data_IF_975787389266
#
_entry.id   IF_975787389266
#
_cell.length_a   1.000
_cell.length_b   1.000
_cell.length_c   1.000
_cell.angle_alpha   90.00
_cell.angle_beta   90.00
_cell.angle_gamma   90.00
#
_symmetry.space_group_name_H-M   'P 1'
#
loop_
_entity.id
_entity.type
_entity.pdbx_description
1 polymer ?
#
# COMPACT_ATOMS: atom_id res chain seq x y z
N UNK A 1 -14.32 -7.29 -15.91
CA UNK A 1 -14.44 -6.76 -17.72
C UNK A 1 -14.23 -8.22 -17.84
N UNK A 2 -15.26 -8.27 -19.46
CA UNK A 2 -15.44 -9.27 -20.22
C UNK A 2 -14.31 -9.79 -20.82
N UNK A 3 -13.72 -11.32 -20.91
CA UNK A 3 -12.33 -11.21 -21.44
C UNK A 3 -12.65 -11.56 -22.70
N UNK A 4 -13.49 -11.68 -23.64
CA UNK A 4 -13.67 -11.89 -24.79
C UNK A 4 -13.67 -10.61 -25.71
N UNK A 5 -14.30 -9.95 -25.32
CA UNK A 5 -14.27 -8.12 -24.98
C UNK A 5 -12.98 -7.44 -25.73
N UNK A 6 -12.25 -8.11 -24.73
CA UNK A 6 -10.54 -7.86 -24.71
C UNK A 6 -9.62 -8.05 -25.35
N UNK A 7 -10.02 -9.26 -25.75
CA UNK A 7 -9.04 -9.90 -27.39
C UNK A 7 -9.19 -9.23 -28.48
N UNK A 8 -11.14 -9.16 -28.35
CA UNK A 8 -11.35 -8.91 -29.66
C UNK A 8 -11.19 -7.20 -30.10
N UNK A 9 -10.90 -6.67 -28.66
CA UNK A 9 -10.82 -5.28 -28.89
C UNK A 9 -9.17 -5.19 -29.39
N UNK A 10 -8.27 -5.82 -28.50
CA UNK A 10 -6.82 -6.00 -29.28
C UNK A 10 -6.55 -6.05 -30.89
N UNK A 11 -7.40 -6.95 -31.50
CA UNK A 11 -6.95 -7.39 -32.93
C UNK A 11 -7.75 -6.32 -33.35
N UNK A 12 -8.07 -5.16 -33.13
CA UNK A 12 -8.06 -3.79 -33.79
C UNK A 12 -8.25 -4.03 -35.27
N UNK A 13 -9.73 -4.52 -34.94
CA UNK A 13 -10.48 -4.72 -36.62
C UNK A 13 -10.98 -3.35 -37.38
N UNK A 14 -10.81 -3.67 -39.08
CA UNK A 14 -10.68 -2.56 -39.22
C UNK A 14 -12.78 -2.36 -39.66
N UNK A 15 -13.10 -1.27 -39.75
CA UNK A 15 -14.42 -1.19 -39.86
C UNK A 15 -15.01 -1.14 -41.38
N UNK A 16 -15.91 -0.76 -41.86
CA UNK A 16 -16.19 -0.16 -43.08
C UNK A 16 -16.04 0.92 -43.25
N UNK A 17 -16.04 2.08 -42.74
CA UNK A 17 -16.02 3.28 -42.68
C UNK A 17 -14.28 3.40 -42.85
N UNK A 18 -13.35 3.87 -43.31
CA UNK A 18 -12.07 4.38 -43.58
C UNK A 18 -11.89 5.28 -42.63
N UNK A 19 -10.70 4.51 -42.11
CA UNK A 19 -9.76 5.47 -40.52
C UNK A 19 -10.38 4.73 -39.60
N UNK A 20 -11.59 4.17 -39.73
CA UNK A 20 -11.89 3.64 -38.40
C UNK A 20 -12.14 2.26 -38.21
N UNK A 21 -12.22 1.86 -36.39
CA UNK A 21 -12.12 0.74 -35.73
C UNK A 21 -13.16 0.37 -35.81
N UNK A 22 -13.42 -1.09 -35.33
CA UNK A 22 -14.61 -1.48 -34.26
C UNK A 22 -13.74 -2.08 -32.98
N UNK A 23 -14.51 -1.52 -31.86
CA UNK A 23 -14.91 -1.47 -30.40
C UNK A 23 -16.58 -2.26 -30.31
N UNK A 24 -16.10 -3.39 -29.14
CA UNK A 24 -17.38 -4.38 -28.94
C UNK A 24 -17.10 -4.13 -27.30
N UNK A 25 -18.10 -3.50 -26.93
CA UNK A 25 -18.76 -3.42 -25.68
C UNK A 25 -19.81 -4.21 -24.81
N UNK A 26 -19.63 -4.78 -24.18
CA UNK A 26 -20.23 -6.20 -23.45
C UNK A 26 -21.75 -5.88 -23.04
N UNK A 27 -23.18 -6.87 -23.41
CA UNK A 27 -24.08 -5.91 -22.86
C UNK A 27 -24.32 -7.06 -22.02
N UNK A 28 -25.58 -6.16 -20.90
CA UNK A 28 -25.91 -6.89 -20.39
C UNK A 28 -27.55 -7.33 -20.75
N UNK A 29 -28.17 -7.91 -20.12
CA UNK A 29 -29.38 -8.53 -20.57
C UNK A 29 -30.58 -7.51 -20.91
N UNK A 30 -30.81 -6.56 -20.83
CA UNK A 30 -31.55 -5.42 -20.53
C UNK A 30 -30.71 -5.01 -21.87
N UNK A 31 -29.88 -4.70 -22.47
CA UNK A 31 -29.30 -4.25 -23.30
C UNK A 31 -29.29 -4.76 -24.82
N UNK A 32 -29.70 -4.00 -26.16
CA UNK A 32 -30.02 -4.10 -27.67
C UNK A 32 -28.78 -4.64 -28.07
N UNK A 33 -28.38 -5.71 -27.89
CA UNK A 33 -26.81 -6.26 -28.36
C UNK A 33 -26.91 -6.08 -30.58
N UNK A 34 -26.11 -5.57 -30.76
CA UNK A 34 -25.85 -5.68 -32.36
C UNK A 34 -25.02 -7.22 -33.09
N UNK A 35 -24.36 -7.72 -32.26
CA UNK A 35 -23.03 -8.45 -31.86
C UNK A 35 -23.58 -9.60 -31.57
N UNK A 36 -23.34 -11.13 -31.82
CA UNK A 36 -23.44 -11.93 -30.80
C UNK A 36 -21.71 -13.09 -30.91
N UNK A 37 -21.78 -13.57 -29.59
CA UNK A 37 -20.58 -14.49 -30.13
C UNK A 37 -20.56 -15.96 -29.39
N UNK A 38 -21.05 -16.77 -29.53
CA UNK A 38 -21.60 -17.97 -28.58
C UNK A 38 -23.11 -17.22 -27.87
N UNK A 39 -23.05 -17.83 -26.50
CA UNK A 39 -24.01 -17.28 -25.43
C UNK A 39 -23.67 -15.77 -25.19
N UNK A 40 -22.56 -14.91 -25.62
CA UNK A 40 -22.00 -13.41 -25.25
C UNK A 40 -22.49 -12.29 -26.37
N UNK A 41 -23.18 -11.36 -25.55
CA UNK A 41 -23.77 -10.01 -26.56
C UNK A 41 -23.02 -8.76 -26.59
N UNK A 42 -22.72 -8.06 -27.44
CA UNK A 42 -22.03 -6.93 -27.26
C UNK A 42 -22.89 -5.73 -28.30
N UNK A 43 -22.76 -5.07 -28.04
CA UNK A 43 -22.77 -3.64 -28.91
C UNK A 43 -21.46 -3.02 -29.72
N UNK A 44 -21.53 -3.40 -30.31
CA UNK A 44 -20.19 -2.71 -31.41
C UNK A 44 -20.06 -1.29 -32.29
N UNK A 45 -19.76 -1.05 -31.84
CA UNK A 45 -19.54 0.37 -32.59
C UNK A 45 -18.17 0.70 -33.20
N UNK A 46 -18.11 1.82 -34.25
CA UNK A 46 -17.03 2.37 -34.68
C UNK A 46 -16.41 3.50 -34.14
N UNK A 47 -15.26 3.52 -34.14
CA UNK A 47 -14.56 4.17 -33.03
C UNK A 47 -13.51 4.99 -33.73
N UNK A 48 -12.30 5.77 -33.89
CA UNK A 48 -11.50 6.66 -34.74
C UNK A 48 -10.16 5.62 -33.67
N UNK A 49 -9.19 5.88 -34.59
CA UNK A 49 -7.52 5.50 -34.15
C UNK A 49 -7.19 5.93 -32.64
N UNK A 50 -7.50 7.24 -32.02
CA UNK A 50 -7.18 7.43 -30.90
C UNK A 50 -8.51 7.57 -29.85
N UNK A 51 -9.79 7.50 -30.57
CA UNK A 51 -11.08 6.65 -29.30
C UNK A 51 -10.32 5.23 -28.95
N UNK A 52 -9.91 4.51 -30.14
CA UNK A 52 -9.69 3.02 -29.82
C UNK A 52 -8.24 2.92 -28.78
N UNK A 53 -7.70 3.71 -29.04
CA UNK A 53 -6.09 3.95 -27.73
C UNK A 53 -6.63 4.14 -26.56
N UNK A 54 -7.31 5.09 -26.48
CA UNK A 54 -7.88 5.76 -25.33
C UNK A 54 -8.90 4.29 -24.45
N UNK A 55 -9.71 4.00 -25.15
CA UNK A 55 -10.49 2.95 -24.84
C UNK A 55 -9.81 1.88 -24.48
N UNK A 56 -8.55 1.42 -25.53
CA UNK A 56 -7.43 0.09 -25.30
C UNK A 56 -6.97 0.23 -23.93
N UNK A 57 -6.72 1.63 -23.51
CA UNK A 57 -5.66 1.53 -22.49
C UNK A 57 -6.54 1.58 -20.61
N UNK A 58 -8.04 1.76 -20.84
CA UNK A 58 -9.05 1.53 -20.05
C UNK A 58 -9.30 0.22 -19.99
N UNK A 59 -8.86 -0.58 -20.93
CA UNK A 59 -9.50 -1.72 -21.02
C UNK A 59 -8.09 -2.47 -20.54
N UNK A 60 -7.06 -2.16 -20.73
CA UNK A 60 -6.02 -2.56 -20.02
C UNK A 60 -6.16 -2.36 -18.28
N UNK A 61 -6.21 -1.22 -17.70
CA UNK A 61 -6.62 -0.81 -16.73
C UNK A 61 -7.14 -1.85 -15.98
N UNK A 62 -8.67 -1.75 -16.71
CA UNK A 62 -9.59 -2.74 -16.21
C UNK A 62 -9.03 -4.60 -16.24
N UNK A 63 -8.46 -4.63 -17.18
CA UNK A 63 -8.22 -6.51 -17.18
C UNK A 63 -7.24 -6.59 -15.66
N UNK A 64 -6.27 -5.45 -15.86
CA UNK A 64 -5.09 -5.38 -15.35
C UNK A 64 -5.67 -5.55 -13.44
N UNK A 65 -6.51 -4.87 -13.34
CA UNK A 65 -7.09 -4.35 -12.07
C UNK A 65 -8.17 -5.44 -11.83
N UNK A 66 -9.02 -5.95 -12.55
CA UNK A 66 -10.18 -6.77 -12.44
C UNK A 66 -8.81 -8.31 -12.09
N UNK A 67 -7.93 -8.37 -13.16
CA UNK A 67 -6.95 -9.58 -12.55
C UNK A 67 -6.48 -9.76 -11.08
N UNK A 68 -6.19 -8.44 -10.62
CA UNK A 68 -5.77 -8.25 -9.16
C UNK A 68 -6.85 -8.11 -8.43
N UNK A 69 -8.06 -8.30 -8.65
CA UNK A 69 -9.73 -8.49 -7.58
C UNK A 69 -9.96 -9.97 -7.84
N UNK A 70 -9.77 -10.45 -8.69
CA UNK A 70 -10.09 -12.18 -8.88
C UNK A 70 -8.65 -12.73 -8.10
N UNK A 71 -7.57 -12.49 -8.39
CA UNK A 71 -6.01 -13.03 -7.71
C UNK A 71 -6.55 -13.01 -6.07
N UNK A 72 -7.59 -12.27 -5.51
CA UNK A 72 -7.70 -12.38 -3.70
C UNK A 72 -8.95 -12.87 -3.35
N UNK A 73 -10.11 -12.56 -4.31
CA UNK A 73 -11.26 -13.30 -4.39
C UNK A 73 -12.00 -14.63 -4.49
N UNK A 74 -11.37 -15.42 -5.00
CA UNK A 74 -12.05 -16.36 -5.06
C UNK A 74 -11.47 -17.66 -4.01
N UNK A 75 -12.53 -17.90 -3.69
CA UNK A 75 -12.17 -19.00 -3.07
C UNK A 75 -12.17 -20.00 -3.46
N UNK A 76 -10.77 -20.88 -2.61
CA UNK A 76 -9.84 -22.37 -3.00
C UNK A 76 -11.77 -23.37 -3.06
N UNK A 77 -11.99 -24.46 -3.61
CA UNK A 77 -13.24 -25.03 -3.38
C UNK A 77 -12.48 -26.12 -2.46
N UNK A 78 -13.97 -26.14 -1.56
CA UNK A 78 -13.63 -27.14 -0.41
C UNK A 78 -13.24 -28.25 -0.27
N UNK A 79 -12.88 -29.00 -1.43
CA UNK A 79 -12.66 -30.55 -1.69
C UNK A 79 -11.24 -30.35 -3.44
N UNK A 80 -10.06 -30.17 -3.09
CA UNK A 80 -9.10 -30.61 -4.28
C UNK A 80 -9.51 -31.48 -5.20
N UNK A 81 -9.80 -33.13 -4.52
CA UNK A 81 -9.82 -34.03 -5.03
C UNK A 81 -10.79 -34.33 -5.59
N UNK A 82 -12.14 -33.71 -5.92
CA UNK A 82 -12.96 -33.85 -6.15
C UNK A 82 -13.76 -32.36 -7.77
N UNK A 83 -12.20 -31.83 -7.82
CA UNK A 83 -12.49 -31.12 -9.17
C UNK A 83 -11.80 -32.02 -9.86
N UNK A 84 -12.59 -31.68 -11.40
CA UNK A 84 -12.00 -32.84 -12.71
C UNK A 84 -10.28 -32.08 -13.47
N UNK A 85 -9.55 -33.00 -13.79
CA UNK A 85 -8.41 -32.65 -14.41
C UNK A 85 -8.60 -30.86 -15.04
N UNK A 86 -9.48 -30.52 -15.78
CA UNK A 86 -9.23 -28.96 -16.11
C UNK A 86 -9.91 -28.20 -15.72
N UNK A 87 -10.33 -28.26 -14.67
CA UNK A 87 -10.65 -27.56 -13.28
C UNK A 87 -9.52 -27.43 -12.18
N UNK A 88 -8.58 -28.00 -11.82
CA UNK A 88 -7.68 -28.47 -11.77
C UNK A 88 -6.33 -27.48 -12.17
N UNK A 89 -6.30 -27.67 -13.56
CA UNK A 89 -5.67 -26.88 -14.45
C UNK A 89 -6.17 -25.72 -14.46
N UNK A 90 -7.04 -25.19 -14.32
CA UNK A 90 -7.23 -23.62 -14.24
C UNK A 90 -6.87 -22.74 -12.74
N UNK A 91 -6.28 -23.41 -11.92
CA UNK A 91 -5.28 -23.38 -10.64
C UNK A 91 -4.15 -23.30 -10.47
N UNK A 92 -3.25 -24.16 -11.67
CA UNK A 92 -1.96 -24.40 -11.97
C UNK A 92 -1.42 -23.26 -12.44
N UNK A 93 -1.09 -22.10 -11.86
CA UNK A 93 -0.48 -20.81 -12.44
C UNK A 93 1.16 -21.03 -12.89
N UNK A 94 1.02 -21.20 -14.40
CA UNK A 94 2.39 -21.65 -14.81
C UNK A 94 3.46 -20.22 -14.68
N UNK A 95 3.33 -18.93 -14.24
CA UNK A 95 4.04 -18.05 -13.94
C UNK A 95 3.65 -17.85 -12.45
N UNK A 96 3.92 -17.98 -11.66
CA UNK A 96 3.61 -18.08 -10.10
C UNK A 96 4.66 -19.21 -9.57
N UNK A 97 5.92 -18.85 -9.09
CA UNK A 97 6.73 -20.85 -8.97
C UNK A 97 5.52 -21.43 -7.68
N UNK A 98 5.96 -22.29 -7.69
CA UNK A 98 4.52 -23.15 -7.00
C UNK A 98 5.30 -22.79 -5.46
N UNK A 99 6.38 -22.23 -4.94
CA UNK A 99 7.38 -22.33 -4.03
C UNK A 99 6.56 -20.42 -3.48
N UNK A 100 6.06 -19.54 -4.00
CA UNK A 100 5.86 -18.36 -3.66
C UNK A 100 4.55 -18.41 -2.98
N UNK A 101 3.37 -19.01 -3.48
CA UNK A 101 1.95 -19.43 -3.20
C UNK A 101 1.88 -20.32 -2.17
N UNK A 102 2.97 -21.17 -2.24
CA UNK A 102 2.61 -22.50 -0.95
C UNK A 102 3.37 -22.05 0.60
N UNK A 103 4.74 -20.62 0.18
CA UNK A 103 5.26 -19.87 1.03
C UNK A 103 3.96 -18.96 1.95
N UNK A 104 3.18 -18.21 1.37
CA UNK A 104 2.51 -17.23 1.74
C UNK A 104 1.20 -18.17 2.44
N UNK A 105 0.77 -19.28 1.64
CA UNK A 105 0.09 -20.27 2.58
C UNK A 105 0.47 -20.83 3.84
N UNK A 106 1.76 -20.84 3.95
CA UNK A 106 2.01 -21.49 4.99
C UNK A 106 2.75 -20.08 6.12
N UNK A 107 2.87 -19.24 5.71
CA UNK A 107 3.12 -17.79 6.62
C UNK A 107 1.77 -17.81 7.09
N UNK A 108 0.66 -17.94 6.17
CA UNK A 108 -0.71 -17.45 7.08
C UNK A 108 -1.51 -18.52 7.30
N UNK A 109 -0.76 -19.66 7.19
CA UNK A 109 -1.30 -20.77 8.44
C UNK A 109 -0.80 -20.65 9.85
N UNK A 110 0.72 -20.51 9.62
CA UNK A 110 1.83 -19.92 10.90
C UNK A 110 1.06 -18.61 11.87
N UNK A 111 0.68 -17.81 11.01
CA UNK A 111 0.38 -16.84 11.60
C UNK A 111 -1.51 -16.84 12.81
N UNK A 112 -1.73 -17.35 11.54
CA UNK A 112 -3.61 -17.84 11.90
C UNK A 112 -2.84 -18.91 13.48
N UNK A 113 -2.18 -19.52 13.36
CA UNK A 113 -1.34 -20.49 14.54
C UNK A 113 -1.52 -20.06 15.53
N UNK A 114 -0.58 -18.50 15.52
CA UNK A 114 -0.76 -17.95 16.78
C UNK A 114 -1.88 -17.66 17.63
N UNK A 115 -3.62 -17.61 16.88
CA UNK A 115 -4.65 -17.43 17.73
C UNK A 115 -5.06 -18.55 18.09
N UNK A 116 -5.94 -18.09 19.12
CA UNK A 116 -7.34 -19.06 19.52
C UNK A 116 -7.64 -19.66 18.65
N UNK A 117 -8.48 -20.78 18.78
CA UNK A 117 -9.93 -21.32 17.90
C UNK A 117 -10.42 -20.49 17.57
N UNK A 118 -11.53 -19.55 18.14
CA UNK A 118 -12.43 -18.72 18.47
C UNK A 118 -11.73 -17.31 18.03
N UNK A 119 -10.39 -16.95 17.71
CA UNK A 119 -9.85 -15.59 17.70
C UNK A 119 -9.83 -15.83 15.99
N UNK A 120 -9.10 -17.20 15.57
CA UNK A 120 -9.37 -17.39 14.40
C UNK A 120 -10.10 -17.51 13.94
N UNK A 121 -11.52 -17.87 14.46
CA UNK A 121 -12.85 -18.05 13.72
C UNK A 121 -13.47 -17.01 13.34
N UNK A 122 -13.48 -15.99 14.46
CA UNK A 122 -14.12 -14.45 14.56
C UNK A 122 -12.85 -13.98 12.98
N UNK A 123 -11.82 -13.80 13.31
CA UNK A 123 -11.01 -13.10 11.75
C UNK A 123 -11.19 -14.21 10.74
N UNK A 124 -11.54 -14.91 10.66
CA UNK A 124 -11.92 -15.65 9.03
C UNK A 124 -12.80 -15.05 8.89
N UNK A 125 -13.90 -15.40 9.89
CA UNK A 125 -15.35 -14.81 9.29
C UNK A 125 -15.16 -13.23 8.71
N UNK A 126 -15.01 -12.23 9.23
CA UNK A 126 -14.62 -10.88 9.84
C UNK A 126 -13.58 -10.86 7.99
N UNK A 127 -12.93 -10.93 7.81
CA UNK A 127 -11.76 -10.89 6.79
C UNK A 127 -12.05 -11.62 5.73
N UNK A 128 -12.34 -12.80 5.48
CA UNK A 128 -12.07 -14.05 4.69
C UNK A 128 -13.76 -14.01 4.36
N UNK A 129 -14.69 -14.51 4.74
CA UNK A 129 -15.99 -13.96 4.52
C UNK A 129 -17.08 -12.80 4.62
N UNK A 130 -16.03 -11.87 4.67
CA UNK A 130 -16.35 -10.04 4.86
C UNK A 130 -17.85 -10.23 5.46
N UNK A 131 -18.23 -11.17 6.39
CA UNK A 131 -19.40 -11.07 7.57
C UNK A 131 -19.04 -9.73 8.27
N UNK A 132 -20.49 -9.25 8.58
CA UNK A 132 -20.58 -7.97 9.35
C UNK A 132 -20.39 -8.62 10.96
N UNK A 133 -19.99 -7.59 11.77
CA UNK A 133 -19.90 -8.13 13.60
C UNK A 133 -21.60 -8.50 13.85
N UNK A 134 -22.56 -8.14 13.50
CA UNK A 134 -24.10 -8.25 13.84
C UNK A 134 -23.53 -10.01 13.16
N UNK A 135 -23.76 -10.19 11.82
CA UNK A 135 -23.78 -11.55 11.27
C UNK A 135 -22.76 -12.55 12.33
N UNK A 136 -21.87 -11.91 12.45
CA UNK A 136 -20.54 -13.15 13.18
C UNK A 136 -21.76 -12.89 14.34
N UNK A 137 -22.14 -12.35 15.03
CA UNK A 137 -21.98 -12.31 16.51
C UNK A 137 -23.35 -13.09 16.64
N UNK A 138 -24.48 -13.38 15.61
CA UNK A 138 -25.66 -14.19 15.48
C UNK A 138 -25.25 -15.48 15.34
N UNK A 139 -24.25 -15.23 14.26
CA UNK A 139 -23.65 -16.84 13.89
C UNK A 139 -23.00 -17.35 14.99
N UNK A 140 -22.16 -17.05 15.96
CA UNK A 140 -21.79 -17.26 17.08
C UNK A 140 -22.55 -17.63 18.61
N UNK A 141 -23.54 -16.76 18.17
CA UNK A 141 -24.25 -16.99 19.46
C UNK A 141 -23.49 -16.16 20.87
N UNK A 142 -23.16 -15.20 20.41
CA UNK A 142 -21.96 -13.89 21.11
C UNK A 142 -22.67 -12.34 20.97
N UNK A 143 -22.51 -12.02 21.82
CA UNK A 143 -22.71 -9.99 21.68
C UNK A 143 -21.64 -9.56 20.48
N UNK A 144 -21.83 -8.70 19.63
CA UNK A 144 -21.29 -8.28 18.91
C UNK A 144 -19.91 -7.20 19.61
N UNK A 145 -20.08 -6.96 20.86
CA UNK A 145 -18.95 -6.51 21.51
C UNK A 145 -17.71 -6.98 22.22
N UNK A 146 -18.50 -8.35 22.22
CA UNK A 146 -17.23 -9.46 21.97
C UNK A 146 -16.83 -10.35 20.78
N UNK A 147 -17.64 -10.01 19.50
CA UNK A 147 -16.97 -10.36 18.39
C UNK A 147 -16.22 -9.34 17.96
N UNK A 148 -15.95 -7.79 18.37
CA UNK A 148 -15.46 -6.46 18.26
C UNK A 148 -14.12 -6.85 19.02
N UNK A 149 -14.15 -7.01 20.40
CA UNK A 149 -13.13 -7.59 21.16
C UNK A 149 -12.10 -8.55 20.78
N UNK A 150 -12.92 -9.78 20.31
CA UNK A 150 -12.08 -11.06 19.93
C UNK A 150 -11.25 -10.64 18.73
N UNK A 151 -11.93 -9.88 17.80
CA UNK A 151 -11.43 -9.38 16.63
C UNK A 151 -9.62 -8.50 17.11
N UNK A 152 -10.31 -7.30 17.97
CA UNK A 152 -9.37 -6.35 18.10
C UNK A 152 -8.13 -7.64 18.44
N UNK A 153 -8.41 -8.36 19.47
CA UNK A 153 -7.42 -9.22 19.70
C UNK A 153 -6.64 -10.17 18.84
N UNK A 154 -7.54 -10.72 18.32
CA UNK A 154 -6.88 -11.61 16.87
C UNK A 154 -5.81 -11.10 16.00
N UNK A 155 -6.23 -9.37 16.03
CA UNK A 155 -5.42 -8.51 14.80
C UNK A 155 -4.16 -8.12 15.27
N UNK A 156 -4.57 -7.86 16.75
CA UNK A 156 -3.33 -6.97 17.51
C UNK A 156 -2.23 -8.38 17.58
N UNK A 157 -2.24 -9.42 17.84
CA UNK A 157 -1.73 -10.66 17.34
C UNK A 157 -0.87 -11.13 16.36
N UNK A 158 -1.61 -10.62 15.61
CA UNK A 158 -1.22 -11.23 14.03
C UNK A 158 0.37 -9.83 13.38
N UNK A 159 -0.37 -8.27 13.88
CA UNK A 159 0.22 -7.54 13.74
C UNK A 159 1.43 -7.88 14.37
N UNK A 160 2.05 -7.82 15.64
CA UNK A 160 3.00 -8.72 16.36
C UNK A 160 3.26 -9.44 15.81
N UNK A 161 2.97 -10.28 15.33
CA UNK A 161 3.67 -11.74 14.58
C UNK A 161 4.03 -11.54 13.29
N UNK A 162 3.52 -10.52 12.70
CA UNK A 162 3.93 -10.01 11.41
C UNK A 162 5.33 -8.77 11.68
N UNK A 163 4.94 -8.61 12.49
CA UNK A 163 6.29 -7.09 12.96
C UNK A 163 7.55 -7.94 14.16
N UNK A 164 7.48 -9.23 14.05
CA UNK A 164 8.49 -9.80 14.98
C UNK A 164 10.19 -9.86 14.22
N UNK A 165 10.62 -9.73 15.07
CA UNK A 165 12.14 -9.92 14.44
C UNK A 165 12.97 -11.05 13.55
N UNK A 166 11.59 -12.25 14.11
CA UNK A 166 12.12 -13.61 13.21
C UNK A 166 11.78 -13.24 11.60
N UNK A 167 11.03 -11.82 10.84
CA UNK A 167 10.68 -11.87 9.67
C UNK A 167 11.98 -11.25 8.92
N UNK A 168 12.00 -11.30 7.93
CA UNK A 168 12.50 -9.50 6.90
C UNK A 168 12.41 -8.66 7.37
N UNK A 169 13.62 -7.75 7.45
CA UNK A 169 13.46 -6.41 7.50
C UNK A 169 11.82 -5.78 6.64
N UNK A 170 12.14 -5.92 5.38
CA UNK A 170 11.47 -5.20 4.13
C UNK A 170 9.94 -5.53 4.87
N UNK A 171 9.75 -7.34 5.17
CA UNK A 171 8.08 -7.48 5.40
C UNK A 171 8.21 -6.88 6.93
N UNK A 172 8.75 -6.81 7.60
CA UNK A 172 8.58 -5.51 8.79
C UNK A 172 8.08 -4.28 8.62
N UNK A 173 8.99 -3.35 7.84
CA UNK A 173 8.46 -2.34 7.50
C UNK A 173 7.32 -2.21 6.72
N UNK A 174 7.14 -3.53 6.07
CA UNK A 174 5.66 -3.48 5.07
C UNK A 174 4.45 -3.87 6.05
N UNK A 175 4.92 -4.33 6.77
CA UNK A 175 3.82 -4.71 7.59
C UNK A 175 3.30 -3.31 9.07
N UNK A 176 4.52 -2.98 9.03
CA UNK A 176 4.58 -1.38 10.23
C UNK A 176 3.22 -0.25 9.15
N UNK A 177 3.75 -0.25 8.24
CA UNK A 177 3.50 0.69 6.79
C UNK A 177 1.70 0.38 6.88
N UNK A 178 1.39 -0.98 6.68
CA UNK A 178 0.00 -1.27 6.63
C UNK A 178 -0.70 -0.80 8.42
N UNK A 179 0.02 -1.09 9.14
CA UNK A 179 -0.23 -0.67 10.48
C UNK A 179 -1.08 0.54 10.56
N UNK A 180 0.21 1.77 10.06
CA UNK A 180 -0.12 2.96 10.22
C UNK A 180 -0.98 3.43 8.67
N UNK A 181 -1.10 2.79 7.91
CA UNK A 181 -2.35 3.67 6.72
C UNK A 181 -3.81 2.82 7.60
N UNK A 182 -3.90 1.74 8.60
CA UNK A 182 -4.95 1.72 9.18
C UNK A 182 -5.43 2.46 10.16
N UNK A 183 -4.40 2.49 10.97
CA UNK A 183 -4.78 2.85 12.42
C UNK A 183 -4.30 4.46 12.37
N UNK A 184 -3.61 4.88 11.52
CA UNK A 184 -2.89 6.41 11.86
C UNK A 184 -1.73 6.19 13.14
N UNK A 185 -1.36 4.65 13.67
CA UNK A 185 -0.55 4.80 14.80
C UNK A 185 0.34 3.93 14.63
N UNK A 186 1.22 4.12 15.39
CA UNK A 186 2.29 2.40 14.98
C UNK A 186 2.32 1.75 16.51
N UNK A 187 2.84 0.57 16.78
CA UNK A 187 2.85 -0.04 17.77
C UNK A 187 4.41 0.54 18.47
N UNK A 188 4.17 0.75 20.19
CA UNK A 188 4.79 1.11 20.68
C UNK A 188 5.14 2.87 20.83
N UNK A 189 4.95 3.37 20.42
CA UNK A 189 4.92 4.85 20.14
C UNK A 189 5.84 5.23 18.78
N UNK A 190 6.48 3.87 17.81
CA UNK A 190 7.37 4.51 16.83
C UNK A 190 6.94 5.18 15.71
N UNK A 191 5.30 5.61 16.07
CA UNK A 191 5.17 6.57 14.90
C UNK A 191 5.57 8.52 15.89
N UNK A 192 5.32 8.32 16.64
CA UNK A 192 6.26 10.01 17.33
C UNK A 192 7.78 10.08 17.42
N UNK A 193 8.41 8.56 17.66
CA UNK A 193 9.75 8.68 16.99
C UNK A 193 9.97 8.94 15.69
N UNK A 194 9.64 8.25 14.54
CA UNK A 194 9.68 8.72 13.45
C UNK A 194 9.14 9.56 13.10
N UNK A 195 8.20 10.53 13.74
CA UNK A 195 7.90 11.91 13.86
C UNK A 195 9.25 12.99 13.96
N UNK A 196 9.74 12.41 15.36
CA UNK A 196 10.90 13.43 15.75
C UNK A 196 11.99 13.01 14.93
N UNK A 197 12.32 11.67 14.33
CA UNK A 197 13.47 12.31 13.05
C UNK A 197 13.37 12.60 12.16
N UNK A 198 11.94 12.47 11.39
CA UNK A 198 11.62 13.18 10.22
C UNK A 198 11.64 14.95 10.56
N UNK A 199 11.24 15.27 11.67
CA UNK A 199 11.65 16.87 12.17
C UNK A 199 12.88 16.98 12.43
N UNK A 200 13.72 16.08 12.36
CA UNK A 200 15.18 16.37 12.78
C UNK A 200 15.88 17.20 11.98
N UNK A 201 15.53 15.82 10.06
CA UNK A 201 15.65 16.38 8.97
C UNK A 201 14.40 17.51 7.77
N UNK A 202 14.04 17.63 8.50
CA UNK A 202 12.78 18.39 7.84
C UNK A 202 13.17 19.61 6.94
N UNK A 203 14.19 20.09 6.70
CA UNK A 203 14.96 21.25 6.10
C UNK A 203 15.57 20.97 5.05
N UNK A 204 15.53 19.17 4.91
CA UNK A 204 16.14 18.89 3.78
C UNK A 204 15.59 17.84 3.37
N UNK A 205 14.39 18.03 3.75
CA UNK A 205 13.55 16.63 3.18
C UNK A 205 12.97 17.02 2.13
N UNK A 206 12.75 18.24 1.30
CA UNK A 206 12.16 18.51 0.15
C UNK A 206 13.20 17.73 -0.90
N UNK A 207 14.39 18.10 -1.03
CA UNK A 207 15.43 17.53 -1.84
C UNK A 207 15.14 15.58 -1.98
N UNK A 208 15.01 15.05 -0.73
CA UNK A 208 14.80 13.69 -0.84
C UNK A 208 13.59 13.17 -1.37
N UNK A 209 12.22 13.98 -1.05
CA UNK A 209 11.28 13.89 -1.77
C UNK A 209 11.23 13.69 -3.13
N UNK A 210 11.82 14.38 -3.89
CA UNK A 210 11.73 14.43 -5.37
C UNK A 210 12.59 12.93 -6.00
N UNK A 211 13.25 12.56 -4.81
CA UNK A 211 14.37 11.03 -5.38
C UNK A 211 13.41 9.93 -5.31
N UNK A 212 12.18 10.16 -4.68
CA UNK A 212 11.33 8.98 -4.22
C UNK A 212 10.12 8.88 -5.04
N UNK A 213 9.72 7.63 -5.24
CA UNK A 213 8.33 7.30 -5.77
C UNK A 213 7.07 7.92 -5.25
N UNK A 214 6.60 8.03 -4.16
CA UNK A 214 5.75 8.66 -3.17
C UNK A 214 6.28 8.47 -2.14
N UNK A 215 5.87 9.81 -1.39
CA UNK A 215 5.87 9.73 0.02
C UNK A 215 5.91 8.88 1.40
N UNK A 216 5.22 7.57 1.12
CA UNK A 216 4.73 6.36 1.45
C UNK A 216 6.08 5.29 1.04
N UNK A 217 6.86 5.68 0.07
CA UNK A 217 8.15 5.23 0.01
C UNK A 217 9.15 5.89 0.89
N UNK A 218 9.47 6.89 1.07
CA UNK A 218 10.27 7.47 2.04
C UNK A 218 10.11 7.47 3.13
N UNK A 219 8.81 7.48 3.67
CA UNK A 219 8.85 6.66 5.14
C UNK A 219 8.93 5.62 5.47
N UNK A 220 8.68 4.53 4.58
CA UNK A 220 8.93 3.55 4.65
C UNK A 220 10.63 3.00 4.86
N UNK A 221 11.75 3.88 4.12
CA UNK A 221 12.87 4.03 3.92
C UNK A 221 13.72 4.82 4.76
N UNK A 222 12.54 5.50 5.71
CA UNK A 222 13.15 6.11 7.03
C UNK A 222 12.90 5.32 7.99
N UNK A 223 11.64 4.57 7.99
CA UNK A 223 11.35 3.31 8.93
C UNK A 223 12.50 2.23 8.75
N UNK A 224 12.53 1.75 7.79
CA UNK A 224 13.82 0.99 7.39
C UNK A 224 15.06 1.53 8.29
N UNK A 225 15.92 2.46 7.92
CA UNK A 225 17.16 2.89 8.67
C UNK A 225 17.19 3.70 9.73
N UNK A 226 15.40 3.59 10.73
CA UNK A 226 15.86 3.62 12.01
C UNK A 226 15.69 2.51 12.55
N UNK A 227 14.70 1.20 12.27
CA UNK A 227 14.60 0.13 13.13
C UNK A 227 16.19 -0.87 12.50
N UNK A 228 16.68 -0.66 11.73
CA UNK A 228 17.89 -1.83 11.47
C UNK A 228 19.27 -0.90 10.91
N UNK A 229 20.02 -1.87 11.12
CA UNK A 229 21.67 -1.13 11.51
C UNK A 229 22.06 -0.49 12.06
N UNK A 230 21.35 -0.09 13.44
CA UNK A 230 21.88 0.79 14.34
C UNK A 230 23.54 0.91 14.55
N UNK A 231 23.89 -0.82 14.93
CA UNK A 231 25.67 -0.45 14.95
C UNK A 231 26.51 0.02 13.94
N UNK A 232 25.64 -0.39 12.98
CA UNK A 232 26.17 0.45 11.24
C UNK A 232 26.34 1.75 10.91
N UNK A 233 25.38 2.65 11.92
CA UNK A 233 25.53 3.88 11.65
C UNK A 233 26.32 4.48 11.59
N UNK A 234 27.53 4.41 12.63
CA UNK A 234 29.19 5.12 12.66
C UNK A 234 29.76 4.99 11.62
N UNK A 235 29.70 3.92 10.97
CA UNK A 235 30.60 3.35 9.80
C UNK A 235 29.86 3.74 8.50
N UNK A 236 28.44 4.18 8.59
CA UNK A 236 28.20 4.68 7.12
C UNK A 236 28.23 6.14 7.15
N UNK A 237 28.43 6.73 8.40
CA UNK A 237 28.35 8.26 8.56
C UNK A 237 30.06 8.57 8.39
N UNK A 238 31.19 7.74 8.77
CA UNK A 238 32.17 7.70 8.30
C UNK A 238 32.35 7.57 6.20
N UNK A 239 31.88 6.58 6.38
CA UNK A 239 31.89 6.19 4.73
C UNK A 239 31.75 7.27 3.96
N UNK A 240 30.13 8.22 4.65
CA UNK A 240 29.97 8.97 3.72
C UNK A 240 30.69 10.25 3.43
N UNK A 241 30.95 10.66 4.66
CA UNK A 241 31.98 11.95 4.94
C UNK A 241 33.65 11.55 4.07
N UNK A 242 33.96 10.59 3.90
CA UNK A 242 34.84 10.04 3.08
C UNK A 242 35.09 10.31 1.83
N UNK A 243 33.59 10.70 1.23
CA UNK A 243 33.57 10.36 0.00
C UNK A 243 32.53 11.66 -0.49
N UNK A 244 32.48 12.32 0.64
CA UNK A 244 31.76 13.62 0.25
C UNK A 244 32.29 14.96 -0.19
N UNK A 245 31.31 15.56 -0.99
CA UNK A 245 32.38 16.89 -1.36
C UNK A 245 32.70 18.06 0.25
N UNK A 246 33.75 18.79 -0.02
CA UNK A 246 33.97 19.44 1.25
C UNK A 246 32.38 20.45 1.34
N UNK A 247 31.95 20.82 0.91
CA UNK A 247 30.67 21.49 0.99
C UNK A 247 29.59 20.57 1.71
N UNK A 248 29.48 19.21 1.51
CA UNK A 248 28.50 18.06 1.98
C UNK A 248 29.19 18.16 3.26
N UNK A 249 30.39 18.05 3.45
CA UNK A 249 30.99 17.87 4.96
C UNK A 249 30.82 18.56 5.78
N UNK A 250 30.95 20.23 5.46
CA UNK A 250 30.92 20.97 6.44
C UNK A 250 29.17 21.31 6.56
N UNK A 251 28.41 21.09 5.48
CA UNK A 251 26.92 21.04 6.19
C UNK A 251 26.70 19.99 6.99
N UNK A 252 27.09 18.70 6.95
CA UNK A 252 26.85 17.80 7.90
C UNK A 252 27.14 18.09 9.68
N UNK A 253 28.37 18.72 9.39
CA UNK A 253 29.04 19.33 10.82
C UNK A 253 27.88 20.21 11.34
N UNK A 254 27.64 21.13 10.72
CA UNK A 254 27.04 22.55 10.91
C UNK A 254 25.54 22.25 11.40
N UNK A 255 24.62 20.83 10.42
CA UNK A 255 23.35 20.96 10.98
C UNK A 255 22.91 19.58 11.64
N UNK A 256 23.66 18.84 11.40
CA UNK A 256 23.35 17.41 11.71
C UNK A 256 24.94 16.89 12.93
N UNK A 257 25.67 17.61 13.13
CA UNK A 257 27.18 17.32 13.82
C UNK A 257 26.71 16.98 15.33
N UNK A 258 25.87 18.03 16.09
CA UNK A 258 25.54 17.92 17.07
C UNK A 258 24.18 17.37 17.36
N UNK A 259 23.32 16.73 16.31
CA UNK A 259 22.21 16.11 16.32
C UNK A 259 22.32 14.15 17.02
N UNK A 260 21.29 13.86 16.99
CA UNK A 260 21.28 12.25 17.96
C UNK A 260 21.84 11.42 17.11
N UNK A 261 22.58 10.20 16.79
CA UNK A 261 22.89 9.49 15.86
C UNK A 261 22.27 9.26 15.24
N UNK A 262 20.57 8.54 15.74
CA UNK A 262 19.94 8.31 15.10
C UNK A 262 19.20 8.94 13.38
N UNK A 263 19.42 10.61 14.10
CA UNK A 263 18.85 11.61 13.01
C UNK A 263 20.18 11.69 12.14
N UNK A 264 21.21 11.75 12.75
CA UNK A 264 22.86 11.89 11.51
C UNK A 264 22.68 10.61 11.04
N UNK A 265 22.34 9.28 11.01
CA UNK A 265 22.32 7.76 10.65
C UNK A 265 21.21 8.34 9.63
N UNK A 266 20.30 8.87 9.77
CA UNK A 266 19.02 8.59 8.67
C UNK A 266 19.15 9.38 7.68
N UNK A 267 19.66 11.02 8.21
CA UNK A 267 20.04 11.48 7.10
C UNK A 267 21.27 10.88 5.79
N UNK A 268 22.16 10.86 6.37
CA UNK A 268 23.39 10.21 6.00
C UNK A 268 23.24 8.76 4.86
N UNK A 269 22.51 7.74 5.14
CA UNK A 269 21.80 6.63 4.53
C UNK A 269 20.58 7.27 3.89
N UNK A 270 19.92 8.29 3.60
CA UNK A 270 19.02 8.93 2.18
C UNK A 270 20.04 9.78 1.35
N UNK A 271 21.05 10.48 1.88
CA UNK A 271 21.88 10.58 0.98
C UNK A 271 22.61 9.57 0.08
N UNK A 272 22.97 8.51 0.99
CA UNK A 272 23.68 7.36 0.14
C UNK A 272 22.86 6.69 -0.69
N UNK A 273 21.72 6.56 -0.52
CA UNK A 273 20.35 5.87 -1.24
C UNK A 273 20.44 7.28 -2.82
N UNK A 274 20.35 8.36 -2.16
CA UNK A 274 20.04 9.27 -3.22
C UNK A 274 21.25 9.58 -4.57
N UNK A 275 22.56 9.22 -3.87
CA UNK A 275 23.90 8.88 -4.88
C UNK A 275 23.65 7.48 -5.39
N UNK A 276 23.23 6.74 -4.83
CA UNK A 276 22.75 4.97 -5.27
C UNK A 276 21.93 4.92 -6.46
N UNK A 277 20.91 5.51 -6.42
CA UNK A 277 19.94 6.29 -7.56
C UNK A 277 20.11 6.70 -8.49
N UNK A 278 21.30 7.65 -8.74
CA UNK A 278 21.66 8.84 -9.56
C UNK A 278 23.10 7.32 -10.03
N UNK A 279 23.58 6.53 -9.30
CA UNK A 279 24.59 5.71 -9.89
C UNK A 279 24.07 4.98 -11.23
N UNK A 280 22.60 4.39 -10.46
CA UNK A 280 21.76 3.45 -10.96
C UNK A 280 20.97 4.47 -12.59
N UNK A 281 21.48 5.48 -12.91
CA UNK A 281 20.51 6.09 -13.65
C UNK A 281 19.39 6.62 -13.80
N UNK A 282 18.79 6.70 -12.40
CA UNK A 282 17.64 6.96 -12.13
C UNK A 282 17.72 8.83 -12.20
N UNK A 283 16.52 9.43 -12.19
CA UNK A 283 16.34 11.01 -11.92
C UNK A 283 14.95 11.33 -11.27
N UNK A 284 15.42 12.46 -10.63
CA UNK A 284 14.39 13.04 -9.42
C UNK A 284 13.18 13.20 -10.50
N UNK A 285 11.99 13.16 -9.60
CA UNK A 285 10.95 13.70 -10.04
C UNK A 285 10.09 14.41 -9.16
N UNK A 286 9.49 15.07 -9.61
CA UNK A 286 8.03 15.55 -8.52
C UNK A 286 7.02 14.76 -8.51
N UNK A 287 6.44 13.71 -9.11
CA UNK A 287 5.91 12.84 -8.70
C UNK A 287 5.43 12.51 -7.40
N UNK A 288 5.98 12.19 -6.48
CA UNK A 288 5.98 12.08 -4.79
C UNK A 288 4.62 13.55 -4.17
N UNK A 289 5.04 14.65 -4.89
CA UNK A 289 4.45 16.13 -4.72
C UNK A 289 3.23 16.01 -5.11
N UNK A 290 3.68 15.77 -6.84
CA UNK A 290 2.09 15.78 -7.76
C UNK A 290 1.12 14.68 -7.63
N UNK A 291 1.67 13.91 -6.86
CA UNK A 291 0.53 12.56 -6.51
C UNK A 291 -0.29 12.88 -5.12
N UNK A 292 0.53 13.31 -4.36
CA UNK A 292 -0.30 14.39 -3.08
C UNK A 292 -1.45 15.35 -3.42
N UNK A 293 -0.75 16.49 -4.36
CA UNK A 293 -1.46 17.62 -4.97
C UNK A 293 -2.72 17.18 -5.65
N UNK A 294 -2.83 16.26 -6.62
CA UNK A 294 -3.88 15.47 -7.05
C UNK A 294 -4.84 15.03 -6.47
N UNK A 295 -4.32 14.44 -5.22
CA UNK A 295 -5.16 13.92 -4.39
C UNK A 295 -6.07 14.72 -3.83
N UNK A 296 -5.31 15.60 -2.89
CA UNK A 296 -5.95 16.46 -2.47
C UNK A 296 -7.03 17.30 -2.93
N UNK A 297 -6.68 17.86 -4.14
CA UNK A 297 -7.42 18.27 -5.38
C UNK A 297 -8.48 17.58 -6.03
N UNK A 298 -8.22 16.29 -5.90
CA UNK A 298 -9.89 15.72 -6.28
C UNK A 298 -10.52 15.58 -4.54
N UNK A 299 -9.99 15.85 -3.78
CA UNK A 299 -11.05 15.62 -2.41
C UNK A 299 -11.40 17.56 -2.31
N UNK A 300 -10.68 18.63 -2.53
CA UNK A 300 -11.75 19.96 -2.87
C UNK A 300 -12.14 20.00 -3.56
N UNK A 301 -12.03 19.62 -4.87
CA UNK A 301 -12.97 19.86 -6.13
C UNK A 301 -14.37 19.30 -5.34
N UNK A 302 -14.39 18.17 -4.88
CA UNK A 302 -15.70 17.23 -4.12
C UNK A 302 -16.53 18.08 -3.14
N UNK A 303 -15.09 19.07 -2.67
CA UNK A 303 -16.23 19.33 -1.24
C UNK A 303 -16.14 21.41 -1.76
N UNK A 304 -16.00 21.52 -3.29
CA UNK A 304 -15.85 22.94 -3.79
C UNK A 304 -15.37 23.93 -3.20
N UNK A 305 -14.17 23.50 -2.48
CA UNK A 305 -13.00 24.35 -1.87
C UNK A 305 -11.40 24.39 -3.27
N UNK A 306 -10.82 25.37 -2.43
CA UNK A 306 -9.89 25.52 -3.31
C UNK A 306 -8.68 23.91 -2.42
N UNK A 307 -7.72 23.91 -3.14
CA UNK A 307 -6.46 22.92 -2.39
C UNK A 307 -6.22 23.74 -1.17
N UNK A 308 -5.52 25.02 -1.19
CA UNK A 308 -5.23 25.16 0.31
C UNK A 308 -6.06 25.50 1.07
N UNK A 309 -7.58 25.91 0.89
CA UNK A 309 -8.33 25.72 1.63
C UNK A 309 -8.82 24.05 2.61
N UNK A 310 -8.91 23.23 1.50
CA UNK A 310 -8.86 21.61 2.05
C UNK A 310 -7.44 21.26 3.05
N UNK A 311 -6.33 22.01 2.35
CA UNK A 311 -5.08 21.21 3.44
C UNK A 311 -5.39 22.36 4.80
N UNK A 312 -5.67 23.54 5.25
CA UNK A 312 -5.87 24.43 6.08
C UNK A 312 -6.86 23.65 7.01
N UNK A 313 -8.52 23.69 5.99
CA UNK A 313 -9.48 23.64 7.00
C UNK A 313 -10.19 22.45 7.28
N UNK A 314 -9.13 21.30 6.94
CA UNK A 314 -9.36 19.57 6.62
C UNK A 314 -8.16 18.78 6.69
N UNK A 315 -7.54 18.61 5.94
CA UNK A 315 -6.35 17.76 6.50
C UNK A 315 -5.52 18.20 7.49
N UNK A 316 -5.23 19.39 7.44
CA UNK A 316 -4.16 19.60 8.53
C UNK A 316 -4.74 19.49 10.11
N UNK A 317 -5.66 20.20 10.48
CA UNK A 317 -6.79 20.04 11.98
C UNK A 317 -6.87 18.49 11.88
N UNK A 318 -7.38 17.56 11.11
CA UNK A 318 -7.51 16.39 11.48
C UNK A 318 -6.23 15.62 11.43
N UNK A 319 -5.24 15.95 11.39
CA UNK A 319 -3.60 15.22 11.11
C UNK A 319 -3.07 15.46 12.65
N UNK A 320 -3.22 17.06 12.88
CA UNK A 320 -3.08 17.58 14.17
C UNK A 320 -3.63 17.25 15.40
N UNK A 321 -4.80 17.23 15.09
CA UNK A 321 -5.44 16.22 16.14
C UNK A 321 -4.70 15.04 16.82
N UNK A 322 -4.47 14.15 15.71
CA UNK A 322 -4.36 12.38 15.73
C UNK A 322 -2.78 12.77 16.17
N UNK A 323 -1.90 13.41 16.14
CA UNK A 323 -0.55 13.69 16.46
C UNK A 323 -0.62 14.18 17.57
N UNK A 324 -1.40 15.23 18.17
CA UNK A 324 -1.30 15.57 19.25
C UNK A 324 -2.11 14.69 20.50
N UNK A 325 -2.50 13.41 20.48
CA UNK A 325 -3.21 12.99 20.95
C UNK A 325 -1.95 11.84 21.10
N UNK A 326 -1.53 11.28 20.18
CA UNK A 326 -0.43 10.34 20.44
C UNK A 326 0.90 11.12 20.93
N UNK A 327 0.93 12.10 21.34
CA UNK A 327 2.26 12.67 21.67
C UNK A 327 1.85 12.88 23.03
N UNK A 328 0.59 13.25 23.43
CA UNK A 328 0.12 13.21 24.85
C UNK A 328 0.31 12.11 25.64
N UNK A 329 -0.12 10.88 24.49
CA UNK A 329 -0.19 9.19 25.20
C UNK A 329 1.43 8.77 25.28
N UNK A 330 2.34 9.15 24.15
CA UNK A 330 4.00 9.03 24.76
C UNK A 330 4.44 9.45 25.97
N UNK A 331 4.42 11.27 25.84
CA UNK A 331 4.72 11.42 27.06
C UNK A 331 3.97 10.81 28.66
N UNK A 332 2.68 10.69 28.50
CA UNK A 332 2.53 10.14 29.47
C UNK A 332 2.93 8.79 29.52
N UNK A 333 2.94 7.55 28.75
CA UNK A 333 3.66 6.22 29.39
C UNK A 333 5.24 6.60 29.38
N UNK A 334 5.88 7.73 28.98
CA UNK A 334 7.26 7.67 29.66
C UNK A 334 7.39 8.42 31.03
N UNK A 335 6.70 9.56 31.21
CA UNK A 335 7.27 10.06 32.30
C UNK A 335 6.19 10.08 33.29
N UNK A 336 4.80 9.42 33.16
CA UNK A 336 3.50 9.21 34.24
C UNK A 336 2.90 10.57 34.39
N UNK A 337 3.14 11.27 33.75
CA UNK A 337 2.31 12.95 34.15
C UNK A 337 1.25 13.21 32.53
N UNK A 338 0.83 14.37 32.95
CA UNK A 338 0.28 14.51 31.50
C UNK A 338 0.67 15.72 31.19
N UNK A 339 0.94 15.68 30.04
CA UNK A 339 1.52 16.83 28.86
C UNK A 339 0.44 18.27 29.32
N UNK A 340 0.43 19.22 30.08
CA UNK A 340 -0.37 20.16 30.04
C UNK A 340 -0.37 21.13 28.34
N UNK A 341 -1.53 21.46 28.14
CA UNK A 341 -2.30 22.08 26.75
C UNK A 341 -1.18 23.12 26.74
#
# INVERSE_FOLDING_TARGET
>A
MDKLAYHLNKKKKPSKTEGKFLYYYPCNSADKANYRVGDKKYIVIEVTENEWEALRELDRFEYNNWHKVYRHNEPFPIDEEMLSPREQQKWINKEIPFTTLSIERLDRVRALGTLTVQERKVYCLCVDDGLTQKDIAEYLGITQGAVSTTFNRARKKLDAYNTSKDNAPDDIVWALWKIFMRDYELPDFLDVEIEFVIRGIFNDLIPFINWFYSIGELCRYILWYYLFDEDRIRQDIEKYLSTATQEEQEYFKDYYGEQVPIIQGVYVRLCMEVKRREANRLQDSHKAIDGVYTAVEKIAKRLNLSVEECLKQRLYPYLAEKRKRRLKEFYRYYTGKKLHE
#
